data_IF_509630494886
#
_entry.id   IF_509630494886
#
_cell.length_a   1.000
_cell.length_b   1.000
_cell.length_c   1.000
_cell.angle_alpha   90.00
_cell.angle_beta   90.00
_cell.angle_gamma   90.00
#
_symmetry.space_group_name_H-M   'P 1'
#
loop_
_entity.id
_entity.type
_entity.pdbx_description
1 polymer ?
#
# COMPACT_ATOMS: atom_id res chain seq x y z
N UNK A 1 -36.13 -7.77 6.01
CA UNK A 1 -36.13 -8.47 6.72
C UNK A 1 -35.07 -7.98 7.80
N UNK A 2 -35.55 -6.93 9.04
CA UNK A 2 -34.54 -5.77 9.90
C UNK A 2 -34.82 -5.99 11.25
N UNK A 3 -34.04 -6.16 11.60
CA UNK A 3 -33.30 -6.50 13.35
C UNK A 3 -32.39 -7.64 13.63
N UNK A 4 -31.51 -7.47 14.23
CA UNK A 4 -30.92 -6.87 15.38
C UNK A 4 -29.61 -6.14 15.60
N UNK A 5 -29.46 -5.27 15.74
CA UNK A 5 -28.07 -4.38 16.86
C UNK A 5 -28.53 -4.25 18.29
N UNK A 6 -27.78 -4.37 19.32
CA UNK A 6 -28.18 -4.21 20.28
C UNK A 6 -27.40 -3.00 20.82
N UNK A 7 -27.84 -1.56 21.04
CA UNK A 7 -27.30 -0.28 21.31
C UNK A 7 -26.99 -0.27 22.89
N UNK A 8 -25.50 0.26 23.44
CA UNK A 8 -25.91 0.75 24.86
C UNK A 8 -24.97 1.82 24.87
N UNK A 9 -25.25 3.11 24.86
CA UNK A 9 -24.82 4.26 25.66
C UNK A 9 -25.56 4.60 26.47
N UNK A 10 -25.23 5.18 27.86
CA UNK A 10 -26.14 5.27 28.98
C UNK A 10 -26.14 7.02 28.58
N UNK A 11 -26.86 7.78 28.79
CA UNK A 11 -27.56 8.96 28.65
C UNK A 11 -27.05 9.91 30.29
N UNK A 12 -26.59 11.13 29.67
CA UNK A 12 -26.84 11.92 30.80
C UNK A 12 -27.81 12.64 31.04
N UNK A 13 -28.45 12.64 31.62
CA UNK A 13 -29.66 13.35 32.47
C UNK A 13 -29.74 14.68 32.44
N UNK A 14 -29.88 15.79 32.30
CA UNK A 14 -29.61 17.09 32.62
C UNK A 14 -30.72 17.15 33.39
N UNK A 15 -30.98 17.51 34.93
CA UNK A 15 -31.65 18.08 35.97
C UNK A 15 -31.79 19.43 36.02
N UNK A 16 -32.56 19.97 34.94
CA UNK A 16 -33.11 21.84 35.86
C UNK A 16 -34.02 21.73 36.52
N UNK A 17 -33.81 22.18 37.25
CA UNK A 17 -34.69 23.18 38.92
C UNK A 17 -34.17 23.41 40.28
N UNK A 18 -34.30 24.48 40.57
CA UNK A 18 -34.95 25.96 40.23
C UNK A 18 -34.20 27.01 41.12
N UNK A 19 -34.31 28.04 40.59
CA UNK A 19 -34.00 29.28 41.22
C UNK A 19 -35.09 29.64 42.46
N UNK A 20 -34.33 29.76 43.57
CA UNK A 20 -34.76 30.96 44.67
C UNK A 20 -33.73 31.89 45.37
N UNK A 21 -34.01 33.14 45.37
CA UNK A 21 -33.08 33.87 45.43
C UNK A 21 -33.33 34.15 46.86
N UNK A 22 -32.06 34.37 47.71
CA UNK A 22 -31.97 34.76 49.54
C UNK A 22 -31.09 36.02 49.22
N UNK A 23 -31.59 36.80 49.82
CA UNK A 23 -30.69 38.61 49.50
C UNK A 23 -29.58 38.72 51.16
N UNK A 24 -28.92 39.15 50.41
CA UNK A 24 -27.84 40.14 51.38
C UNK A 24 -27.48 39.85 52.74
N UNK A 25 -26.33 39.82 53.14
CA UNK A 25 -25.47 40.72 54.17
C UNK A 25 -24.41 40.68 53.80
N UNK A 26 -23.94 41.69 53.49
CA UNK A 26 -22.53 41.89 54.05
C UNK A 26 -21.52 41.21 54.92
N UNK A 27 -20.08 41.33 54.44
CA UNK A 27 -18.85 41.84 55.68
C UNK A 27 -17.80 41.99 54.67
N UNK A 28 -17.56 43.07 54.54
CA UNK A 28 -16.36 43.83 54.27
C UNK A 28 -14.89 42.98 54.22
N UNK A 29 -14.43 42.83 53.75
CA UNK A 29 -13.05 42.25 53.76
C UNK A 29 -11.92 42.75 52.78
N UNK A 30 -10.99 43.43 52.46
CA UNK A 30 -10.57 43.83 51.98
C UNK A 30 -9.35 43.20 50.81
N UNK A 31 -9.37 42.96 49.86
CA UNK A 31 -8.66 41.63 48.97
C UNK A 31 -8.41 42.08 47.56
N UNK A 32 -8.06 43.31 47.18
CA UNK A 32 -8.15 44.14 46.29
C UNK A 32 -6.86 43.67 44.88
N UNK A 33 -6.02 42.21 45.72
CA UNK A 33 -4.55 42.18 44.72
C UNK A 33 -4.45 40.68 44.54
N UNK A 34 -5.30 39.93 45.30
CA UNK A 34 -4.29 38.23 45.35
C UNK A 34 -5.23 37.54 44.01
N UNK A 35 -6.44 38.15 43.79
CA UNK A 35 -7.15 37.72 42.40
C UNK A 35 -6.90 37.88 41.24
N UNK A 36 -5.91 38.99 41.10
CA UNK A 36 -5.04 39.21 39.68
C UNK A 36 -4.14 38.32 39.59
N UNK A 37 -3.32 38.05 40.50
CA UNK A 37 -1.94 37.07 40.23
C UNK A 37 -2.25 35.86 39.75
N UNK A 38 -3.21 35.04 40.32
CA UNK A 38 -4.05 34.09 40.43
C UNK A 38 -4.26 33.45 38.57
N UNK A 39 -4.54 34.25 37.77
CA UNK A 39 -4.51 34.49 36.43
C UNK A 39 -3.76 35.21 35.70
N UNK A 40 -2.70 35.43 35.96
CA UNK A 40 -1.58 35.76 35.49
C UNK A 40 -0.52 34.66 35.00
N UNK A 41 -0.88 33.62 35.90
CA UNK A 41 0.21 32.55 36.49
C UNK A 41 -0.16 31.34 35.48
N UNK A 42 -1.62 30.94 34.68
CA UNK A 42 -1.79 30.23 33.91
C UNK A 42 -1.07 30.48 32.14
N UNK A 43 -1.10 31.57 31.82
CA UNK A 43 -0.59 32.00 30.67
C UNK A 43 0.72 31.53 30.59
N UNK A 44 1.58 30.96 31.39
CA UNK A 44 2.99 30.69 31.34
C UNK A 44 3.66 29.28 30.82
N UNK A 45 2.57 28.41 31.34
CA UNK A 45 2.52 27.03 30.58
C UNK A 45 2.35 26.78 29.16
N UNK A 46 1.85 27.37 28.49
CA UNK A 46 1.38 26.85 26.86
C UNK A 46 2.31 27.05 25.79
N UNK A 47 3.86 26.49 26.23
CA UNK A 47 4.66 26.58 25.67
C UNK A 47 5.00 25.03 25.76
N UNK A 48 4.41 23.98 25.05
CA UNK A 48 4.95 22.66 24.76
C UNK A 48 5.79 22.84 23.82
N UNK A 49 7.52 23.53 24.18
CA UNK A 49 8.51 23.44 23.03
C UNK A 49 8.96 21.92 22.72
N UNK A 50 8.74 21.35 21.69
CA UNK A 50 9.29 19.98 21.59
C UNK A 50 10.86 20.01 21.86
N UNK A 51 11.40 19.33 22.85
CA UNK A 51 12.44 19.47 23.12
C UNK A 51 13.42 18.29 22.14
N UNK A 52 13.56 19.15 20.95
CA UNK A 52 14.71 18.59 20.44
C UNK A 52 16.19 18.19 21.08
N UNK A 53 16.78 17.13 21.24
CA UNK A 53 18.01 16.73 22.19
C UNK A 53 18.85 17.84 22.25
N UNK A 54 19.01 18.84 23.23
CA UNK A 54 19.74 19.51 22.78
C UNK A 54 21.42 19.74 22.76
N UNK A 55 21.60 18.31 22.40
CA UNK A 55 23.41 18.16 22.33
C UNK A 55 23.36 17.86 20.53
N UNK A 56 22.73 17.87 20.32
CA UNK A 56 22.48 17.54 18.65
C UNK A 56 23.25 18.83 17.59
N UNK A 57 24.20 18.87 17.16
CA UNK A 57 24.56 19.72 16.28
C UNK A 57 24.09 19.78 14.73
N UNK A 58 23.23 20.70 14.89
CA UNK A 58 23.05 21.32 13.57
C UNK A 58 23.92 21.16 12.57
N UNK A 59 23.36 20.37 11.22
CA UNK A 59 24.50 20.06 9.96
C UNK A 59 23.84 21.17 9.19
N UNK A 60 22.66 21.65 8.67
CA UNK A 60 22.06 22.46 7.88
C UNK A 60 20.98 23.27 8.67
N UNK A 61 20.63 24.58 7.58
CA UNK A 61 19.81 25.10 7.91
C UNK A 61 19.19 25.88 6.84
N UNK A 62 17.86 26.13 6.87
CA UNK A 62 16.79 26.47 5.63
C UNK A 62 15.98 27.76 6.31
N UNK A 63 16.19 28.83 6.35
CA UNK A 63 15.51 29.78 7.61
C UNK A 63 15.54 29.64 8.66
N UNK A 64 14.12 29.31 9.33
CA UNK A 64 13.98 29.29 10.73
C UNK A 64 14.22 27.52 11.33
N UNK A 65 14.54 26.75 9.62
CA UNK A 65 14.43 25.11 10.19
C UNK A 65 15.86 24.65 9.81
N UNK A 66 15.89 24.22 10.65
CA UNK A 66 17.32 23.45 11.52
C UNK A 66 17.02 21.62 10.60
N UNK A 67 18.27 21.14 9.92
CA UNK A 67 19.01 19.87 9.95
C UNK A 67 19.45 18.89 11.02
N UNK A 68 19.17 18.21 11.51
CA UNK A 68 19.73 17.25 12.48
C UNK A 68 20.77 16.14 11.89
N UNK A 69 21.36 15.68 12.51
CA UNK A 69 22.23 14.64 11.99
C UNK A 69 21.80 13.19 12.19
N UNK A 70 20.47 13.21 13.20
CA UNK A 70 19.34 11.88 13.35
C UNK A 70 18.88 11.50 12.19
N UNK A 71 18.03 12.77 11.56
CA UNK A 71 16.98 12.83 10.59
C UNK A 71 17.96 12.12 9.12
N UNK A 72 19.29 12.68 8.93
CA UNK A 72 19.90 12.21 7.60
C UNK A 72 20.18 10.31 8.25
N UNK A 73 20.19 9.91 9.06
CA UNK A 73 20.68 8.75 9.65
C UNK A 73 19.09 7.82 9.63
N UNK A 74 17.90 8.69 10.26
CA UNK A 74 16.48 7.84 9.49
C UNK A 74 16.28 7.78 8.20
N UNK A 75 16.59 8.67 7.36
CA UNK A 75 16.54 8.67 5.89
C UNK A 75 17.43 7.70 5.28
N UNK A 76 18.14 6.82 6.24
CA UNK A 76 18.77 5.70 5.45
C UNK A 76 19.96 6.12 4.89
N UNK A 77 20.86 7.55 4.92
CA UNK A 77 22.17 7.73 4.94
C UNK A 77 22.88 7.66 6.12
N UNK A 78 24.01 6.23 5.86
CA UNK A 78 25.28 6.08 6.39
C UNK A 78 25.94 7.30 6.17
N UNK A 79 26.84 7.84 7.43
CA UNK A 79 27.57 9.18 7.31
C UNK A 79 29.24 8.58 7.04
N UNK A 80 29.18 7.56 7.68
CA UNK A 80 30.81 6.64 8.09
C UNK A 80 31.52 6.29 7.21
N UNK A 81 30.93 6.32 5.72
CA UNK A 81 31.68 5.90 4.54
C UNK A 81 32.05 6.44 3.75
N UNK A 82 32.99 6.86 2.73
CA UNK A 82 33.85 8.05 1.77
C UNK A 82 32.44 8.58 1.04
N UNK A 83 32.35 7.29 0.44
CA UNK A 83 31.16 7.61 -0.82
C UNK A 83 29.73 8.24 -0.26
N UNK A 84 29.76 7.90 0.80
CA UNK A 84 28.67 8.85 1.55
C UNK A 84 28.81 9.96 1.88
N UNK A 85 29.53 10.97 1.53
CA UNK A 85 29.99 12.31 2.12
C UNK A 85 29.04 12.99 0.69
N UNK A 86 29.07 12.41 -0.10
CA UNK A 86 28.59 12.80 -1.57
C UNK A 86 26.91 12.67 -1.69
N UNK A 87 26.82 11.58 -1.39
CA UNK A 87 25.49 11.50 -1.21
C UNK A 87 24.57 12.62 0.06
N UNK A 88 25.21 12.41 1.11
CA UNK A 88 24.53 13.21 2.56
C UNK A 88 24.52 14.62 1.74
N UNK A 89 26.05 14.82 1.20
CA UNK A 89 26.04 16.57 0.48
C UNK A 89 24.87 16.59 -0.45
N UNK A 90 24.27 15.50 -1.85
CA UNK A 90 23.54 15.72 -2.45
C UNK A 90 22.07 15.65 -1.09
N UNK A 91 21.76 15.38 -0.41
CA UNK A 91 20.64 14.91 0.39
C UNK A 91 20.13 16.59 0.73
N UNK A 92 21.02 16.73 1.57
CA UNK A 92 20.95 18.17 2.05
C UNK A 92 21.36 19.39 0.92
N UNK A 93 21.52 19.44 0.25
CA UNK A 93 21.04 20.68 -0.54
C UNK A 93 19.81 20.44 -1.06
N UNK A 94 19.29 19.00 -1.60
CA UNK A 94 18.18 19.09 -1.76
C UNK A 94 16.83 19.37 -1.17
N UNK A 95 17.08 18.75 0.29
CA UNK A 95 16.00 19.30 1.65
C UNK A 95 16.12 20.66 1.69
N UNK A 96 17.70 21.43 1.85
CA UNK A 96 17.45 23.76 1.63
C UNK A 96 16.33 23.53 0.61
N UNK A 97 16.41 23.39 -0.47
CA UNK A 97 15.54 23.72 -1.51
C UNK A 97 14.32 23.53 -1.66
N UNK A 98 13.81 22.20 -0.82
CA UNK A 98 12.24 21.41 -0.92
C UNK A 98 11.97 22.75 -0.21
N UNK A 99 12.26 22.87 1.46
CA UNK A 99 12.21 23.92 2.30
C UNK A 99 12.06 25.31 2.15
N UNK A 100 13.09 25.80 1.01
CA UNK A 100 12.89 27.40 0.61
C UNK A 100 11.32 27.34 -0.17
N UNK A 101 11.66 26.43 -1.40
CA UNK A 101 10.24 26.39 -2.06
C UNK A 101 8.62 25.90 -1.34
N UNK A 102 8.98 25.15 -0.33
CA UNK A 102 7.84 25.70 0.85
C UNK A 102 8.00 26.74 1.35
N UNK A 103 8.66 27.37 1.61
CA UNK A 103 8.80 28.49 2.05
C UNK A 103 7.99 30.19 1.46
N UNK A 104 8.45 29.53 0.38
CA UNK A 104 7.88 30.18 -0.81
C UNK A 104 6.05 30.30 -1.19
N UNK A 105 6.14 28.74 -1.15
CA UNK A 105 4.49 28.43 -1.16
C UNK A 105 3.49 28.93 -0.45
N UNK A 106 4.06 28.82 0.86
CA UNK A 106 3.49 29.42 2.03
C UNK A 106 3.16 30.84 2.30
N UNK A 107 4.01 31.66 1.83
CA UNK A 107 3.72 32.74 1.68
C UNK A 107 3.37 33.33 0.46
N UNK A 108 2.89 32.52 -0.49
CA UNK A 108 2.30 32.77 -2.07
C UNK A 108 0.75 32.21 -1.76
N UNK A 109 0.71 31.08 -1.09
CA UNK A 109 -1.09 30.85 -1.06
C UNK A 109 -1.85 31.37 -0.51
N UNK A 110 -2.83 31.61 -0.95
CA UNK A 110 -3.96 32.55 0.02
C UNK A 110 -5.16 31.75 0.51
N UNK A 111 -5.32 32.17 1.70
CA UNK A 111 -6.19 31.58 2.81
C UNK A 111 -7.34 30.18 2.18
N UNK A 112 -7.67 31.01 0.68
CA UNK A 112 -8.91 30.00 0.17
C UNK A 112 -8.27 28.76 -0.53
N UNK A 113 -7.36 28.53 -0.47
CA UNK A 113 -6.67 27.43 -1.15
C UNK A 113 -5.80 26.35 -0.05
N UNK A 114 -6.61 27.12 1.49
CA UNK A 114 -6.14 26.14 2.63
C UNK A 114 -6.81 25.00 3.05
N UNK A 115 -7.53 24.22 2.24
CA UNK A 115 -8.08 22.94 2.54
C UNK A 115 -7.25 22.21 2.50
N UNK A 116 -5.64 22.47 3.02
CA UNK A 116 -5.25 21.85 3.67
C UNK A 116 -4.78 20.79 4.95
N UNK A 117 -5.42 21.39 5.59
CA UNK A 117 -6.19 21.20 7.35
C UNK A 117 -7.10 19.73 6.77
N UNK A 118 -8.27 20.19 6.00
CA UNK A 118 -8.53 18.41 5.76
C UNK A 118 -8.64 17.68 5.13
N UNK A 119 -7.46 17.64 3.96
CA UNK A 119 -6.74 16.63 3.12
C UNK A 119 -5.80 16.37 3.96
N UNK A 120 -5.24 17.11 5.03
CA UNK A 120 -4.03 16.25 5.92
C UNK A 120 -5.05 15.58 6.88
N UNK A 121 -6.01 16.14 7.52
CA UNK A 121 -6.66 15.17 8.40
C UNK A 121 -7.48 13.72 7.48
N UNK A 122 -8.16 13.58 6.86
CA UNK A 122 -8.51 12.99 5.95
C UNK A 122 -7.48 11.72 4.97
N UNK A 123 -6.19 12.08 4.83
CA UNK A 123 -5.10 11.49 4.67
C UNK A 123 -4.57 11.02 5.91
N UNK A 124 -4.89 11.59 7.12
CA UNK A 124 -4.26 10.42 8.40
C UNK A 124 -5.72 9.33 8.99
N UNK A 125 -7.01 9.78 8.65
CA UNK A 125 -7.25 8.63 8.46
C UNK A 125 -7.45 7.33 7.73
N UNK A 126 -7.41 7.62 6.38
CA UNK A 126 -7.13 6.98 5.42
C UNK A 126 -5.68 5.71 6.21
N UNK A 127 -4.89 6.27 6.68
CA UNK A 127 -3.66 5.16 7.07
C UNK A 127 -3.79 5.00 7.93
N UNK A 128 -4.86 5.26 9.09
CA UNK A 128 -5.61 4.69 10.06
C UNK A 128 -5.99 3.30 9.97
N UNK A 129 -7.19 3.54 9.22
CA UNK A 129 -8.12 3.07 8.96
C UNK A 129 -7.69 1.74 7.74
N UNK A 130 -6.35 2.18 7.00
CA UNK A 130 -5.62 0.87 6.09
C UNK A 130 -5.03 0.34 7.07
N UNK A 131 -4.20 0.57 8.18
CA UNK A 131 -3.26 -0.34 9.41
C UNK A 131 -3.94 -1.01 10.05
N UNK A 132 -5.37 -0.70 10.49
CA UNK A 132 -6.42 -1.24 11.70
C UNK A 132 -6.58 -2.58 10.42
N UNK A 133 -7.67 -2.04 9.05
CA UNK A 133 -7.69 -3.09 8.30
C UNK A 133 -6.97 -4.40 7.91
N UNK A 134 -5.24 -3.88 7.74
CA UNK A 134 -4.77 -5.01 7.29
C UNK A 134 -4.10 -5.91 8.83
N UNK A 135 -4.04 -5.17 9.63
CA UNK A 135 -3.48 -5.52 11.12
C UNK A 135 -4.77 -6.87 11.49
N UNK A 136 -6.15 -6.37 11.28
CA UNK A 136 -7.21 -7.01 11.30
C UNK A 136 -7.61 -8.65 10.40
N UNK A 137 -7.14 -7.87 9.12
CA UNK A 137 -6.51 -9.17 8.20
C UNK A 137 -6.15 -10.36 8.83
N UNK A 138 -4.49 -9.84 9.01
CA UNK A 138 -3.32 -10.53 9.69
C UNK A 138 -4.16 -11.51 10.91
N UNK A 139 -4.58 -11.02 12.17
CA UNK A 139 -5.17 -11.48 13.08
C UNK A 139 -6.21 -12.71 12.53
N UNK A 140 -6.93 -12.44 11.56
CA UNK A 140 -8.17 -13.59 11.17
C UNK A 140 -7.82 -14.05 9.77
N UNK A 141 -6.60 -14.09 9.17
CA UNK A 141 -6.39 -14.92 8.43
C UNK A 141 -5.54 -16.12 9.12
N UNK A 142 -6.51 -17.53 8.81
CA UNK A 142 -6.02 -18.68 9.63
C UNK A 142 -4.97 -19.38 8.36
N UNK A 143 -3.65 -19.22 8.63
CA UNK A 143 -2.70 -19.46 7.42
C UNK A 143 -2.79 -21.10 7.25
N UNK A 144 -3.20 -21.59 8.29
CA UNK A 144 -2.87 -23.15 8.18
C UNK A 144 -4.39 -23.95 7.17
N UNK A 145 -3.99 -23.87 5.73
CA UNK A 145 -5.22 -24.65 5.13
C UNK A 145 -4.51 -25.67 5.16
N UNK A 146 -5.44 -26.73 5.47
CA UNK A 146 -5.38 -28.01 5.28
C UNK A 146 -5.27 -28.64 3.34
N UNK A 147 -5.02 -30.04 3.35
CA UNK A 147 -4.98 -30.59 2.06
C UNK A 147 -6.52 -30.57 1.61
N UNK A 148 -7.03 -31.34 2.86
CA UNK A 148 -8.75 -31.73 2.50
C UNK A 148 -9.56 -30.39 2.37
N UNK A 149 -8.99 -29.03 2.88
CA UNK A 149 -9.86 -27.84 2.98
C UNK A 149 -9.48 -27.62 1.18
N UNK A 150 -8.64 -27.66 0.50
CA UNK A 150 -8.12 -27.23 -0.85
C UNK A 150 -9.00 -28.69 -1.72
N UNK A 151 -8.72 -29.66 -1.33
CA UNK A 151 -9.60 -30.37 -1.92
C UNK A 151 -11.35 -30.00 -2.25
N UNK A 152 -11.54 -30.05 -1.23
CA UNK A 152 -13.10 -29.32 -0.92
C UNK A 152 -13.68 -27.97 -1.94
N UNK A 153 -12.57 -26.89 -1.19
CA UNK A 153 -12.88 -25.48 -2.20
C UNK A 153 -12.67 -26.11 -3.50
N UNK A 154 -11.94 -27.02 -4.33
CA UNK A 154 -11.73 -27.24 -5.79
C UNK A 154 -12.94 -27.93 -6.27
N UNK A 155 -13.37 -28.82 -5.49
CA UNK A 155 -14.58 -29.60 -5.73
C UNK A 155 -15.90 -28.91 -5.75
N UNK A 156 -16.15 -27.97 -4.78
CA UNK A 156 -17.04 -26.77 -5.07
C UNK A 156 -17.01 -25.90 -6.06
N UNK A 157 -15.85 -25.09 -6.15
CA UNK A 157 -15.76 -24.17 -7.59
C UNK A 157 -15.00 -24.71 -8.43
N UNK A 158 -15.47 -25.67 -9.21
CA UNK A 158 -14.85 -26.23 -9.83
C UNK A 158 -15.07 -25.91 -11.28
N UNK A 159 -16.44 -25.32 -11.55
CA UNK A 159 -16.94 -24.33 -12.48
C UNK A 159 -15.88 -22.86 -12.78
N UNK A 160 -15.24 -22.21 -11.88
CA UNK A 160 -14.18 -21.69 -11.38
C UNK A 160 -12.99 -21.75 -12.36
N UNK A 161 -12.60 -23.15 -12.36
CA UNK A 161 -11.14 -23.34 -13.10
C UNK A 161 -11.26 -24.18 -14.40
N UNK A 162 -12.83 -23.87 -14.96
CA UNK A 162 -12.87 -24.60 -16.16
C UNK A 162 -12.24 -23.41 -17.35
N UNK A 163 -11.20 -24.12 -18.55
CA UNK A 163 -10.39 -23.38 -19.25
C UNK A 163 -10.76 -22.48 -20.15
N UNK A 164 -10.72 -21.63 -20.01
CA UNK A 164 -11.99 -20.21 -20.90
C UNK A 164 -12.15 -20.67 -22.84
N UNK A 165 -10.36 -20.94 -22.42
CA UNK A 165 -10.23 -21.15 -24.21
C UNK A 165 -10.17 -22.71 -24.12
N UNK A 166 -10.55 -22.95 -25.40
CA UNK A 166 -10.37 -24.15 -26.11
C UNK A 166 -9.06 -24.73 -26.22
N UNK A 167 -8.42 -25.90 -26.37
CA UNK A 167 -6.98 -26.02 -26.41
C UNK A 167 -7.41 -27.16 -26.98
N UNK A 168 -6.31 -27.94 -27.80
CA UNK A 168 -6.32 -28.94 -29.12
C UNK A 168 -4.44 -29.40 -28.47
N UNK A 169 -4.86 -30.68 -28.69
CA UNK A 169 -3.41 -31.29 -28.65
C UNK A 169 -3.26 -32.52 -30.19
N UNK A 170 -2.81 -31.42 -31.07
CA UNK A 170 -2.58 -31.87 -32.48
C UNK A 170 -1.23 -32.54 -33.08
N UNK A 171 -1.19 -33.40 -33.76
CA UNK A 171 -0.17 -33.54 -34.79
C UNK A 171 -0.17 -33.43 -35.95
N UNK A 172 0.06 -32.38 -37.09
CA UNK A 172 -0.18 -31.99 -38.20
C UNK A 172 0.78 -31.78 -39.13
N UNK A 173 0.75 -32.50 -40.40
CA UNK A 173 1.58 -32.34 -41.47
C UNK A 173 0.65 -32.07 -42.94
N UNK A 174 1.38 -30.95 -43.35
CA UNK A 174 0.48 -29.97 -44.81
C UNK A 174 1.85 -30.62 -45.59
N UNK A 175 1.38 -31.40 -46.96
CA UNK A 175 2.50 -32.15 -47.59
C UNK A 175 1.39 -31.48 -49.12
N UNK A 176 2.48 -31.27 -50.17
CA UNK A 176 1.82 -31.49 -51.44
C UNK A 176 1.19 -32.90 -51.90
N UNK A 177 0.54 -32.83 -52.65
CA UNK A 177 0.37 -34.29 -53.59
C UNK A 177 1.36 -34.76 -54.21
N UNK A 178 2.21 -34.15 -54.79
CA UNK A 178 2.88 -34.58 -55.78
C UNK A 178 4.53 -34.48 -54.67
N UNK A 179 4.33 -34.49 -53.63
CA UNK A 179 5.93 -34.59 -52.87
C UNK A 179 5.81 -36.24 -52.88
N UNK A 180 7.43 -36.77 -52.77
CA UNK A 180 8.24 -37.40 -53.16
C UNK A 180 7.50 -38.72 -52.17
N UNK A 181 6.98 -40.27 -52.13
CA UNK A 181 7.09 -41.16 -50.73
C UNK A 181 5.81 -40.51 -50.18
N UNK A 182 4.56 -39.61 -50.16
CA UNK A 182 3.45 -39.52 -49.25
C UNK A 182 3.09 -40.88 -48.75
N UNK A 183 2.92 -42.08 -49.70
CA UNK A 183 2.39 -43.28 -48.75
C UNK A 183 3.27 -43.46 -47.27
N UNK A 184 4.54 -43.13 -47.62
CA UNK A 184 5.01 -43.61 -46.21
C UNK A 184 4.61 -42.71 -45.40
N UNK A 185 4.92 -41.53 -45.20
CA UNK A 185 4.26 -40.84 -44.45
C UNK A 185 3.26 -40.90 -42.89
N UNK A 186 2.12 -41.51 -43.97
CA UNK A 186 1.38 -42.07 -43.22
C UNK A 186 1.29 -43.49 -42.47
N UNK A 187 2.40 -43.73 -43.09
CA UNK A 187 2.89 -44.97 -42.14
C UNK A 187 3.83 -44.22 -40.85
N UNK A 188 4.46 -43.37 -41.28
CA UNK A 188 5.38 -42.81 -40.08
C UNK A 188 4.41 -42.40 -39.10
N UNK A 189 3.73 -41.14 -39.71
CA UNK A 189 2.16 -40.73 -38.69
C UNK A 189 1.85 -41.48 -37.63
N UNK A 190 1.56 -42.98 -37.86
CA UNK A 190 0.59 -43.44 -37.13
C UNK A 190 1.77 -44.60 -36.60
N UNK A 191 3.56 -44.58 -36.44
CA UNK A 191 4.21 -45.48 -35.96
C UNK A 191 4.49 -44.90 -34.28
N UNK A 192 4.62 -45.48 -33.56
CA UNK A 192 5.45 -45.03 -32.56
C UNK A 192 7.02 -45.39 -32.09
N UNK A 193 7.31 -45.76 -33.37
CA UNK A 193 8.54 -45.92 -33.33
C UNK A 193 9.34 -44.71 -33.22
N UNK A 194 10.30 -44.61 -32.78
CA UNK A 194 11.37 -43.65 -32.83
C UNK A 194 12.20 -43.45 -34.02
N UNK A 195 12.47 -44.34 -34.72
CA UNK A 195 13.21 -44.52 -35.96
C UNK A 195 12.12 -43.75 -36.51
N UNK A 196 10.85 -43.91 -36.94
CA UNK A 196 9.94 -43.22 -37.56
C UNK A 196 9.14 -42.20 -37.55
N UNK A 197 9.50 -41.75 -35.79
CA UNK A 197 9.40 -40.27 -35.94
C UNK A 197 10.29 -39.68 -36.24
N UNK A 198 11.28 -40.31 -36.53
CA UNK A 198 12.91 -38.96 -36.59
C UNK A 198 12.79 -38.88 -38.40
N UNK A 199 12.42 -40.21 -39.18
CA UNK A 199 12.09 -40.05 -40.18
C UNK A 199 10.81 -38.97 -40.90
N UNK A 200 10.00 -39.16 -40.09
CA UNK A 200 8.67 -38.09 -40.65
C UNK A 200 9.00 -36.97 -40.19
N UNK A 201 9.93 -36.19 -39.10
CA UNK A 201 10.77 -35.05 -38.64
C UNK A 201 11.31 -34.80 -39.89
N UNK A 202 12.41 -36.04 -40.32
CA UNK A 202 13.62 -35.18 -41.16
C UNK A 202 12.53 -34.80 -42.63
N UNK A 203 11.34 -35.90 -42.80
CA UNK A 203 10.72 -35.59 -44.64
C UNK A 203 10.20 -34.56 -44.22
N UNK A 204 9.59 -34.25 -43.08
CA UNK A 204 8.68 -32.73 -42.39
C UNK A 204 9.52 -31.48 -43.39
N UNK A 205 10.78 -31.36 -42.84
CA UNK A 205 11.54 -30.21 -42.51
C UNK A 205 11.93 -30.11 -44.33
N UNK A 206 11.86 -31.12 -45.25
CA UNK A 206 12.43 -31.73 -46.29
C UNK A 206 11.47 -30.79 -47.37
N UNK A 207 9.82 -31.43 -47.07
CA UNK A 207 8.73 -31.68 -48.03
C UNK A 207 7.57 -31.14 -48.03
N UNK A 208 7.50 -30.79 -46.55
CA UNK A 208 5.97 -30.56 -45.72
C UNK A 208 6.04 -28.78 -46.01
N UNK A 209 4.72 -27.97 -46.11
CA UNK A 209 4.60 -26.97 -46.61
C UNK A 209 4.12 -26.23 -44.77
N UNK A 210 3.94 -27.00 -44.09
CA UNK A 210 3.84 -26.80 -42.76
C UNK A 210 3.03 -28.06 -42.11
N UNK A 211 3.92 -27.64 -40.59
CA UNK A 211 4.04 -29.39 -39.75
C UNK A 211 3.55 -28.78 -39.11
N UNK A 212 3.56 -29.32 -37.63
CA UNK A 212 3.48 -29.56 -36.13
C UNK A 212 3.35 -30.96 -35.44
N UNK A 213 4.66 -31.68 -34.90
CA UNK A 213 5.25 -32.81 -34.19
C UNK A 213 5.07 -32.27 -33.07
N UNK A 214 5.03 -31.36 -32.13
CA UNK A 214 5.01 -31.89 -30.47
C UNK A 214 3.95 -32.39 -30.06
N UNK A 215 4.06 -33.38 -29.39
CA UNK A 215 2.62 -34.11 -28.77
C UNK A 215 3.07 -33.41 -27.68
N UNK A 216 3.57 -32.74 -26.66
CA UNK A 216 3.59 -32.38 -25.56
C UNK A 216 2.83 -31.19 -25.32
N UNK A 217 2.83 -30.51 -26.21
CA UNK A 217 2.40 -28.90 -26.21
C UNK A 217 0.88 -28.85 -26.67
N UNK A 218 0.06 -27.69 -26.23
CA UNK A 218 -1.27 -27.96 -26.58
C UNK A 218 -1.26 -26.87 -27.07
N UNK A 219 -1.82 -26.25 -28.21
CA UNK A 219 -2.35 -25.31 -28.66
C UNK A 219 -3.80 -24.63 -28.62
N UNK A 220 -3.69 -23.32 -28.52
CA UNK A 220 -4.78 -22.12 -28.68
C UNK A 220 -6.06 -22.52 -29.48
N UNK A 221 -6.98 -23.31 -29.67
CA UNK A 221 -7.83 -23.41 -31.07
C UNK A 221 -8.66 -21.67 -31.20
N UNK A 222 -8.05 -21.13 -32.06
CA UNK A 222 -9.24 -19.70 -32.32
C UNK A 222 -9.61 -20.32 -33.88
#
# INVERSE_FOLDING_TARGET
>A
MLSHLPNSAPNLRLSRRGMVARTISSLRGDKGGLCFCFCLCIFLFACKNTAVNSDEKPIARAGEIFLYLSEIKEAGYDVDSKDSIELVRKFINNWIREMLVLQQAEKNLTDDKKNFEKMVEDYRKSLITYQYESELVKQKLDTLVTDEEIEKYYIVNKDNFELIDNIIRVIYVKIRKDAPKVEKVKDWYRSDDVKNRDALTSYCHQYAENFYLDENNWLLFE
#
